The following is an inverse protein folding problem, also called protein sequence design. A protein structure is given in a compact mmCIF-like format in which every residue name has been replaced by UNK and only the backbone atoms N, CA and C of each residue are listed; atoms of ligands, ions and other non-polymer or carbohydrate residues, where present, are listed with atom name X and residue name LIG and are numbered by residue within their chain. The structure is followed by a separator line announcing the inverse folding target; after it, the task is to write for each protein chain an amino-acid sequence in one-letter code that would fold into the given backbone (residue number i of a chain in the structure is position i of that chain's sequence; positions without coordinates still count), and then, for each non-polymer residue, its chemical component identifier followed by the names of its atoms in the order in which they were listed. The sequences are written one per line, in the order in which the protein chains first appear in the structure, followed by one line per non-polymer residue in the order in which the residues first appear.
data_IF_938307910758
#
_entry.id   IF_938307910758
#
_cell.length_a   1.000
_cell.length_b   1.000
_cell.length_c   1.000
_cell.angle_alpha   90.00
_cell.angle_beta   90.00
_cell.angle_gamma   90.00
#
_symmetry.space_group_name_H-M   'P 1'
#
loop_
_entity.id
_entity.type
_entity.pdbx_description
1 polymer ?
#
# COMPACT_ATOMS: atom_id res chain seq x y z
N UNK A 1 10.15 5.77 -17.68
CA UNK A 1 9.99 5.30 -16.40
C UNK A 1 10.50 6.01 -15.85
N UNK A 2 9.41 6.28 -14.83
CA UNK A 2 9.77 7.44 -13.71
C UNK A 2 10.05 7.31 -13.14
N UNK A 3 11.66 8.08 -12.01
CA UNK A 3 12.42 7.83 -11.45
C UNK A 3 11.52 7.98 -10.05
N UNK A 4 11.02 9.06 -9.95
CA UNK A 4 9.89 8.88 -8.47
C UNK A 4 9.26 7.75 -7.80
N UNK A 5 8.65 6.83 -8.96
CA UNK A 5 8.07 5.46 -9.38
C UNK A 5 9.14 4.26 -8.28
N UNK A 6 10.41 4.59 -9.38
CA UNK A 6 11.64 3.70 -9.15
C UNK A 6 12.03 3.81 -7.38
N UNK A 7 11.74 5.27 -7.21
CA UNK A 7 12.29 5.77 -5.82
C UNK A 7 11.35 5.20 -4.82
N UNK A 8 9.78 5.15 -5.22
CA UNK A 8 9.33 4.71 -3.99
C UNK A 8 8.95 3.32 -3.93
N UNK A 9 9.15 2.90 -5.00
CA UNK A 9 9.45 1.09 -4.64
C UNK A 9 10.91 0.55 -3.82
N UNK A 10 11.48 1.73 -3.60
CA UNK A 10 13.24 1.06 -3.27
C UNK A 10 12.83 1.71 -1.76
N UNK A 11 11.84 2.00 -0.95
CA UNK A 11 11.06 2.31 -0.10
C UNK A 11 9.77 1.01 0.35
N UNK A 12 11.12 -0.11 0.81
CA UNK A 12 9.99 -1.43 1.21
C UNK A 12 9.12 -1.90 0.06
N UNK A 13 10.14 -2.23 -1.17
CA UNK A 13 9.86 -2.70 -2.32
C UNK A 13 8.53 -3.98 -1.95
N UNK A 14 8.81 -4.72 -1.33
CA UNK A 14 8.15 -5.96 -1.29
C UNK A 14 6.58 -5.57 -0.85
N UNK A 15 6.96 -4.59 0.19
CA UNK A 15 5.34 -4.30 1.07
C UNK A 15 4.40 -3.45 0.27
N UNK A 16 5.29 -2.34 -1.31
CA UNK A 16 4.57 -1.70 -1.69
C UNK A 16 4.19 -2.70 -3.01
N UNK A 17 5.02 -3.39 -3.30
CA UNK A 17 4.25 -4.31 -4.28
C UNK A 17 3.55 -4.86 -3.86
N UNK A 18 3.38 -5.59 -2.78
CA UNK A 18 2.04 -6.21 -2.43
C UNK A 18 0.88 -5.35 -1.84
N UNK A 19 0.97 -4.68 -1.42
CA UNK A 19 0.00 -3.62 -1.13
C UNK A 19 -0.36 -3.16 -2.64
N UNK A 20 -0.07 -2.47 -3.75
CA UNK A 20 -0.41 -2.12 -4.99
C UNK A 20 -1.03 -3.78 -5.40
N UNK A 21 -0.59 -4.29 -5.27
CA UNK A 21 -1.40 -5.89 -5.96
C UNK A 21 -2.77 -6.18 -5.25
N UNK A 22 -2.68 -5.80 -4.14
CA UNK A 22 -4.26 -6.41 -3.16
C UNK A 22 -5.33 -5.48 -3.37
N UNK A 23 -4.84 -4.59 -3.38
CA UNK A 23 -5.90 -2.87 -3.50
C UNK A 23 -6.12 -2.78 -5.47
N UNK A 24 -5.16 -3.33 -6.13
CA UNK A 24 -6.12 -3.15 -7.58
C UNK A 24 -6.92 -4.70 -7.89
N UNK A 25 -6.74 -5.86 -7.40
CA UNK A 25 -7.61 -6.46 -7.16
C UNK A 25 -9.21 -6.54 -6.67
N UNK A 26 -9.24 -5.70 -5.71
CA UNK A 26 -10.34 -5.37 -5.19
C UNK A 26 -11.26 -4.10 -5.27
N UNK A 27 -10.60 -3.47 -6.29
CA UNK A 27 -11.06 -2.01 -7.15
C UNK A 27 -12.02 -1.72 -8.30
N UNK A 28 -12.54 -1.08 -8.61
CA UNK A 28 -13.31 -1.15 -9.90
C UNK A 28 -12.44 -0.03 -10.52
N UNK A 29 -11.73 0.57 -10.38
CA UNK A 29 -10.87 1.61 -10.94
C UNK A 29 -9.58 1.07 -10.96
N UNK A 30 -8.83 0.27 -11.09
CA UNK A 30 -7.49 0.24 -10.86
C UNK A 30 -6.47 0.96 -11.43
N UNK A 31 -7.21 1.47 -12.21
CA UNK A 31 -5.66 2.55 -12.56
C UNK A 31 -6.02 3.94 -12.07
N UNK A 32 -6.81 4.24 -10.99
CA UNK A 32 -6.71 5.28 -9.99
C UNK A 32 -6.01 5.06 -9.02
N UNK A 33 -5.45 3.68 -8.92
CA UNK A 33 -4.86 3.30 -7.14
C UNK A 33 -3.40 3.75 -7.38
N UNK A 34 -3.18 4.72 -6.49
CA UNK A 34 -1.77 5.35 -6.89
C UNK A 34 -1.48 5.04 -4.92
N UNK A 35 0.36 4.06 -4.50
CA UNK A 35 0.73 3.89 -3.45
C UNK A 35 2.01 4.67 -3.57
N UNK A 36 2.08 5.75 -2.44
CA UNK A 36 3.39 6.26 -2.17
C UNK A 36 3.57 6.00 -1.24
N UNK A 37 5.24 6.30 -0.86
CA UNK A 37 5.93 5.59 0.58
C UNK A 37 6.32 7.22 0.54
N UNK A 38 6.04 7.09 2.54
CA UNK A 38 7.12 8.39 3.02
C UNK A 38 7.47 7.96 3.83
N UNK A 39 8.81 8.10 3.79
CA UNK A 39 10.40 8.24 5.33
C UNK A 39 9.58 9.31 6.51
N UNK A 40 9.42 8.19 7.79
CA UNK A 40 8.70 9.56 9.01
C UNK A 40 9.66 8.62 9.96
N UNK A 41 10.59 8.70 10.41
CA UNK A 41 11.56 8.65 11.89
C UNK A 41 11.70 7.08 12.13
N UNK A 42 12.31 6.45 10.43
CA UNK A 42 13.21 5.43 10.59
C UNK A 42 11.78 4.57 10.17
N UNK A 43 10.70 5.06 9.82
CA UNK A 43 9.47 4.30 9.62
C UNK A 43 9.04 4.73 8.04
N UNK A 44 8.36 3.79 7.40
CA UNK A 44 7.95 3.74 5.99
C UNK A 44 6.56 3.82 5.79
N UNK A 45 5.68 4.49 5.63
CA UNK A 45 3.80 5.17 5.69
C UNK A 45 4.06 4.72 4.13
N UNK A 46 3.41 3.87 3.82
CA UNK A 46 2.42 3.73 2.49
C UNK A 46 1.01 4.25 2.00
N UNK A 47 1.03 5.17 1.87
CA UNK A 47 -0.09 5.76 1.46
C UNK A 47 -0.96 5.48 0.29
N UNK A 48 -2.16 5.06 0.79
CA UNK A 48 -2.95 4.39 -0.40
C UNK A 48 -3.94 5.41 -0.70
N UNK A 49 -4.04 5.55 -2.34
CA UNK A 49 -5.43 6.55 -2.90
C UNK A 49 -5.62 5.54 -3.98
N UNK A 50 -7.32 5.31 -3.90
CA UNK A 50 -7.95 4.99 -4.77
C UNK A 50 -9.18 6.18 -5.42
N UNK A 51 -9.59 5.72 -6.32
CA UNK A 51 -11.15 5.72 -7.16
C UNK A 51 -11.90 6.58 -5.71
N UNK A 52 -12.89 7.52 -5.99
CA UNK A 52 -13.73 8.08 -4.98
C UNK A 52 -14.69 7.15 -4.30
N UNK A 53 -14.97 6.26 -5.28
CA UNK A 53 -16.28 4.99 -5.33
C UNK A 53 -15.88 3.82 -4.70
N UNK A 54 -14.37 3.87 -4.88
CA UNK A 54 -13.83 2.23 -4.11
C UNK A 54 -12.94 2.56 -3.10
N UNK A 55 -13.24 3.59 -2.07
CA UNK A 55 -12.65 3.36 -0.81
C UNK A 55 -13.20 2.68 -0.12
N UNK A 56 -14.51 2.45 -0.05
CA UNK A 56 -15.57 1.83 0.93
C UNK A 56 -15.32 0.25 0.48
N UNK A 57 -14.51 -0.04 -0.52
CA UNK A 57 -14.26 -1.64 -0.45
C UNK A 57 -12.82 -1.59 -0.19
N UNK A 58 -11.98 -0.85 0.06
CA UNK A 58 -10.61 -1.13 0.66
C UNK A 58 -10.24 -0.99 2.25
N UNK A 59 -11.70 0.01 2.58
CA UNK A 59 -11.88 0.22 4.03
C UNK A 59 -12.77 -0.99 4.73
N UNK A 60 -13.44 -1.87 4.02
CA UNK A 60 -14.18 -2.67 4.25
C UNK A 60 -15.46 -2.49 5.72
N UNK A 61 -16.15 -3.90 6.02
CA UNK A 61 -17.01 -3.25 7.31
C UNK A 61 -16.31 -3.06 8.31
N UNK A 62 -16.54 -1.51 9.16
CA UNK A 62 -15.78 -2.41 10.74
C UNK A 62 -14.31 -2.08 10.19
N UNK A 63 -13.94 -1.55 9.15
CA UNK A 63 -12.28 -1.59 9.00
C UNK A 63 -11.65 -3.04 8.53
N UNK A 64 -12.56 -3.63 8.42
CA UNK A 64 -11.84 -5.32 8.89
C UNK A 64 -10.85 -5.63 7.20
N UNK A 65 -11.24 -4.83 6.26
CA UNK A 65 -10.45 -5.52 4.67
C UNK A 65 -9.24 -4.30 4.85
N UNK A 66 -9.27 -3.41 5.55
CA UNK A 66 -7.86 -2.50 5.63
C UNK A 66 -7.40 -3.06 6.82
N UNK A 67 -7.81 -3.55 8.04
CA UNK A 67 -6.98 -4.59 8.65
C UNK A 67 -6.19 -5.26 8.35
N UNK A 68 -6.71 -5.79 7.54
CA UNK A 68 -6.21 -7.53 7.37
C UNK A 68 -5.27 -7.40 6.03
N UNK A 69 -5.08 -6.12 4.96
CA UNK A 69 -4.49 -5.98 4.08
C UNK A 69 -3.65 -5.13 4.90
N UNK A 70 -2.99 -4.83 5.80
CA UNK A 70 -2.25 -3.97 6.94
C UNK A 70 -1.35 -4.49 7.51
N UNK A 71 -2.14 -6.18 7.93
CA UNK A 71 -1.10 -7.44 8.65
C UNK A 71 -0.61 -8.33 7.32
N UNK A 72 -0.94 -8.63 6.09
CA UNK A 72 -0.90 -9.04 4.99
C UNK A 72 0.97 -8.21 4.09
N UNK A 73 0.56 -6.55 4.31
CA UNK A 73 1.81 -5.86 3.94
C UNK A 73 3.09 -5.47 5.41
N UNK A 74 2.60 -5.49 6.27
CA UNK A 74 3.45 -5.75 7.49
C UNK A 74 4.22 -7.25 7.44
N UNK A 75 3.76 -8.49 7.57
CA UNK A 75 4.39 -9.24 7.43
C UNK A 75 5.24 -9.59 5.81
N UNK A 76 4.69 -8.63 4.79
CA UNK A 76 5.42 -8.61 3.85
C UNK A 76 6.53 -7.60 3.83
N UNK A 77 6.61 -6.59 4.55
CA UNK A 77 7.55 -5.55 5.39
C UNK A 77 8.62 -6.49 5.97
N UNK A 78 8.68 -7.16 6.24
CA UNK A 78 9.81 -8.10 6.88
C UNK A 78 10.97 -8.20 5.94
N UNK A 79 10.76 -9.09 4.86
CA UNK A 79 11.45 -8.94 4.01
C UNK A 79 12.01 -7.72 3.29
N UNK A 80 11.55 -6.99 3.53
CA UNK A 80 12.52 -5.48 2.99
C UNK A 80 13.28 -4.92 4.19
N UNK A 81 13.72 -5.77 5.40
CA UNK A 81 13.90 -5.23 6.62
C UNK A 81 13.57 -3.76 6.89
N UNK A 82 12.00 -3.76 7.10
CA UNK A 82 11.55 -2.34 7.38
C UNK A 82 10.29 -2.17 8.20
N UNK A 83 10.36 -1.42 9.13
CA UNK A 83 9.12 -1.25 9.67
C UNK A 83 7.84 -0.46 8.77
N UNK A 84 7.13 -0.91 8.22
CA UNK A 84 6.18 -0.06 7.37
C UNK A 84 4.75 -0.02 8.77
N UNK A 85 4.02 1.15 8.20
CA UNK A 85 2.61 1.45 8.23
C UNK A 85 1.79 2.14 6.80
N UNK A 86 0.95 1.61 7.30
CA UNK A 86 -0.53 1.35 6.21
C UNK A 86 -1.42 2.78 6.46
#
# INVERSE_FOLDING_TARGET
MSDAQTANATLAPTASSVLTHIVKSIVDTPDAVKIESIEDEGKIILEVRVAEGDLGRVIGRRGRTAQSIRAVVRAAASRDNAEVDV
#
